data_IF_206489534626
#
_entry.id   IF_206489534626
#
_cell.length_a   1.000
_cell.length_b   1.000
_cell.length_c   1.000
_cell.angle_alpha   90.00
_cell.angle_beta   90.00
_cell.angle_gamma   90.00
#
_symmetry.space_group_name_H-M   'P 1'
#
loop_
_entity.id
_entity.type
_entity.pdbx_description
1 polymer ?
#
# COMPACT_ATOMS: atom_id res chain seq x y z
N UNK A 1 -7.60 -7.94 -18.35
CA UNK A 1 -8.57 -7.87 -17.50
C UNK A 1 -8.66 -8.57 -16.25
N UNK A 2 -8.62 -8.17 -15.44
CA UNK A 2 -8.60 -9.00 -14.00
C UNK A 2 -10.12 -10.78 -13.75
N UNK A 3 -9.67 -11.36 -13.50
CA UNK A 3 -10.97 -12.39 -12.95
C UNK A 3 -11.36 -11.97 -12.00
N UNK A 4 -13.06 -12.19 -11.92
CA UNK A 4 -13.90 -12.03 -10.20
C UNK A 4 -12.98 -12.48 -9.05
N UNK A 5 -12.54 -13.64 -9.31
CA UNK A 5 -11.57 -14.36 -8.32
C UNK A 5 -10.09 -13.72 -8.36
N UNK A 6 -9.51 -13.65 -9.13
CA UNK A 6 -8.33 -12.47 -9.11
C UNK A 6 -8.47 -11.05 -8.23
N UNK A 7 -9.40 -10.28 -8.27
CA UNK A 7 -9.88 -9.18 -7.88
C UNK A 7 -10.07 -9.60 -6.57
N UNK A 8 -11.02 -10.34 -5.77
CA UNK A 8 -11.01 -11.02 -4.68
C UNK A 8 -9.48 -10.92 -3.73
N UNK A 9 -8.86 -11.82 -4.46
CA UNK A 9 -7.42 -12.48 -4.17
C UNK A 9 -7.07 -10.65 -3.63
N UNK A 10 -6.78 -9.86 -4.65
CA UNK A 10 -6.22 -8.56 -4.63
C UNK A 10 -6.73 -7.87 -3.57
N UNK A 11 -7.99 -7.67 -3.35
CA UNK A 11 -8.85 -7.32 -2.23
C UNK A 11 -8.29 -7.54 -0.93
N UNK A 12 -8.92 -8.84 -0.72
CA UNK A 12 -8.12 -9.11 0.41
C UNK A 12 -6.82 -9.29 0.81
N UNK A 13 -5.62 -9.37 0.09
CA UNK A 13 -4.43 -8.93 0.34
C UNK A 13 -4.35 -7.07 0.93
N UNK A 14 -4.56 -6.75 0.50
CA UNK A 14 -4.86 -5.34 0.65
C UNK A 14 -5.90 -4.77 2.02
N UNK A 15 -6.13 -5.45 2.14
CA UNK A 15 -6.73 -5.85 3.72
C UNK A 15 -6.16 -6.18 5.18
N UNK A 16 -5.47 -7.48 4.07
CA UNK A 16 -4.28 -8.30 4.97
C UNK A 16 -3.39 -7.01 5.71
N UNK A 17 -2.39 -6.29 4.28
CA UNK A 17 -1.56 -5.31 4.70
C UNK A 17 -1.92 -4.09 5.40
N UNK A 18 -3.49 -3.84 5.44
CA UNK A 18 -3.96 -2.42 6.25
C UNK A 18 -3.78 -3.22 7.93
N UNK A 19 -4.04 -4.47 8.34
CA UNK A 19 -4.35 -4.50 9.10
C UNK A 19 -3.12 -5.20 10.43
N UNK A 20 -2.01 -5.81 9.07
CA UNK A 20 -0.02 -5.73 9.71
C UNK A 20 -0.20 -4.30 9.96
N UNK A 21 0.17 -3.38 9.09
CA UNK A 21 0.52 -2.43 9.29
C UNK A 21 -0.06 -1.53 10.54
N UNK A 22 -1.52 -1.49 10.72
CA UNK A 22 -2.21 -0.32 11.22
C UNK A 22 -1.84 0.46 11.34
N UNK A 23 -1.34 1.37 12.24
CA UNK A 23 -1.31 2.85 12.26
C UNK A 23 -0.38 3.31 11.40
N UNK A 24 0.10 3.96 10.52
CA UNK A 24 1.32 4.58 9.91
C UNK A 24 1.00 6.80 9.69
N UNK A 25 2.13 6.94 9.57
CA UNK A 25 2.26 7.92 8.99
C UNK A 25 1.60 8.90 7.63
N UNK A 26 1.39 7.80 6.66
CA UNK A 26 0.73 8.18 5.29
C UNK A 26 -0.90 8.83 5.46
N UNK A 27 -0.64 10.10 4.54
CA UNK A 27 -1.91 10.08 4.11
C UNK A 27 -2.40 9.67 3.15
N UNK A 28 -4.47 9.30 3.01
CA UNK A 28 -4.80 8.66 2.52
C UNK A 28 -4.56 8.05 0.48
N UNK A 29 -4.15 9.19 -0.24
CA UNK A 29 -3.46 9.24 -1.13
C UNK A 29 -1.82 8.61 -1.18
N UNK A 30 -1.38 8.77 -0.25
CA UNK A 30 0.28 8.45 -0.14
C UNK A 30 0.26 6.88 0.37
N UNK A 31 -0.67 6.35 1.54
CA UNK A 31 -1.18 5.20 1.99
C UNK A 31 -1.50 3.88 0.27
N UNK A 32 -2.36 4.32 -0.33
CA UNK A 32 -2.58 3.29 -1.36
C UNK A 32 -1.46 3.64 -2.43
N UNK A 33 -0.43 4.41 -2.19
CA UNK A 33 0.83 3.82 -3.16
C UNK A 33 1.50 2.99 -2.27
N UNK A 34 2.09 3.56 -0.86
CA UNK A 34 2.72 2.69 -0.17
C UNK A 34 1.98 1.18 -0.24
N UNK A 35 1.11 0.69 0.05
CA UNK A 35 0.19 -0.28 0.24
C UNK A 35 0.58 -1.21 -1.19
N UNK A 36 0.38 -0.75 -2.19
CA UNK A 36 0.83 -1.32 -3.59
C UNK A 36 2.25 -1.67 -3.90
N UNK A 37 2.96 -0.67 -3.21
CA UNK A 37 4.70 -0.87 -3.06
C UNK A 37 4.88 -2.79 -2.17
N UNK A 38 3.85 -2.78 -1.07
CA UNK A 38 3.85 -3.72 -0.06
C UNK A 38 3.40 -5.27 -0.72
N UNK A 39 2.04 -4.47 -1.49
CA UNK A 39 1.95 -6.05 -2.23
C UNK A 39 2.76 -6.75 -3.06
N UNK A 40 3.23 -6.01 -4.25
CA UNK A 40 4.17 -5.88 -5.08
C UNK A 40 5.49 -6.44 -4.35
N UNK A 41 5.74 -6.75 -3.43
CA UNK A 41 7.26 -6.92 -2.52
C UNK A 41 7.39 -8.06 -1.62
N UNK A 42 5.87 -7.93 -0.84
CA UNK A 42 5.82 -8.61 0.17
C UNK A 42 6.35 -8.26 1.11
N UNK A 43 7.08 -7.03 1.26
CA UNK A 43 7.76 -6.55 2.15
C UNK A 43 7.03 -5.10 2.97
N UNK A 44 6.76 -5.34 4.04
CA UNK A 44 6.43 -4.48 4.99
C UNK A 44 7.37 -3.32 5.55
N UNK A 45 8.53 -3.49 5.05
CA UNK A 45 9.42 -2.06 5.92
C UNK A 45 9.56 -1.00 5.10
N UNK A 46 8.87 -1.27 3.93
CA UNK A 46 8.30 -0.03 3.08
C UNK A 46 7.23 1.02 3.99
N UNK A 47 6.23 0.77 4.93
CA UNK A 47 5.80 1.29 5.85
C UNK A 47 6.28 1.65 7.10
N UNK A 48 7.53 1.21 7.36
CA UNK A 48 8.22 1.02 8.94
C UNK A 48 9.32 1.77 8.71
N UNK A 49 10.82 1.02 9.11
CA UNK A 49 12.00 1.80 8.97
C UNK A 49 12.53 2.12 7.73
N UNK A 50 11.87 1.67 6.13
CA UNK A 50 12.28 1.54 5.01
C UNK A 50 11.14 2.79 4.65
N UNK A 51 10.34 3.53 5.51
CA UNK A 51 9.37 4.26 4.86
C UNK A 51 9.77 5.06 3.73
N UNK A 52 8.57 5.39 2.45
CA UNK A 52 8.50 5.92 1.16
C UNK A 52 8.56 7.38 1.71
N UNK A 53 9.40 7.93 1.16
CA UNK A 53 9.22 9.63 1.21
C UNK A 53 8.57 10.25 0.30
N UNK A 54 7.66 10.92 0.43
CA UNK A 54 7.02 12.07 -0.69
C UNK A 54 7.33 13.27 -0.33
N UNK A 55 7.90 14.15 -2.01
CA UNK A 55 7.75 15.51 -1.94
C UNK A 55 6.08 16.28 -1.75
N UNK A 56 5.94 17.28 -1.17
CA UNK A 56 5.19 17.62 -1.29
C UNK A 56 3.56 17.99 -2.21
N UNK A 57 4.22 17.67 -3.81
CA UNK A 57 3.29 17.38 -5.30
C UNK A 57 3.86 16.28 -5.75
N UNK A 58 4.25 15.05 -5.28
CA UNK A 58 5.01 13.95 -6.04
C UNK A 58 3.37 13.34 -6.81
N UNK A 59 2.33 13.73 -5.99
CA UNK A 59 1.38 12.95 -6.33
C UNK A 59 0.18 13.93 -7.37
N UNK A 60 0.32 15.67 -7.22
CA UNK A 60 -0.21 16.29 -8.22
C UNK A 60 0.65 16.15 -9.87
N UNK A 61 -0.52 16.26 -10.85
CA UNK A 61 -0.31 16.27 -11.76
C UNK A 61 0.00 17.69 -12.59
#
# INVERSE_FOLDING_TARGET
>A
MQTRKGQSIEDESMEIIEREIGSHPYKEHEWKIVRRVIHSTADFDFAGKNGLVFHKNAIQS
#
